data_IF_015897944513
#
_entry.id   IF_015897944513
#
_cell.length_a   1.000
_cell.length_b   1.000
_cell.length_c   1.000
_cell.angle_alpha   90.00
_cell.angle_beta   90.00
_cell.angle_gamma   90.00
#
_symmetry.space_group_name_H-M   'P 1'
#
loop_
_entity.id
_entity.type
_entity.pdbx_description
1 polymer ?
#
# COMPACT_ATOMS: atom_id res chain seq x y z
N UNK A 1 -12.91 11.53 6.37
CA UNK A 1 -12.78 10.77 7.98
C UNK A 1 -11.97 12.33 8.12
N UNK A 2 -11.71 12.54 9.51
CA UNK A 2 -10.66 13.43 10.15
C UNK A 2 -9.58 12.60 10.77
N UNK A 3 -8.05 12.98 10.54
CA UNK A 3 -6.94 12.86 11.21
C UNK A 3 -6.58 14.00 12.28
N UNK A 4 -6.44 13.39 13.41
CA UNK A 4 -6.54 14.80 14.58
C UNK A 4 -5.64 14.50 15.60
N UNK A 5 -4.61 13.45 15.45
CA UNK A 5 -3.95 13.05 16.43
C UNK A 5 -2.15 13.10 15.70
N UNK A 6 -0.69 13.41 15.89
CA UNK A 6 0.44 12.85 14.97
C UNK A 6 0.67 11.35 15.60
N UNK A 7 2.02 11.03 15.24
CA UNK A 7 2.01 10.13 15.68
C UNK A 7 2.60 9.65 16.97
N UNK A 8 2.89 10.49 17.64
CA UNK A 8 3.06 10.80 19.39
C UNK A 8 1.57 10.49 19.99
N UNK A 9 1.17 10.23 19.21
CA UNK A 9 -0.67 10.23 19.87
C UNK A 9 -1.27 11.99 20.19
N UNK A 10 -0.12 13.02 20.27
CA UNK A 10 -0.96 14.01 20.76
C UNK A 10 -1.57 14.84 19.43
N UNK A 11 -2.73 15.69 20.05
CA UNK A 11 -3.97 16.24 19.03
C UNK A 11 -2.68 17.33 18.41
N UNK A 12 -3.63 17.37 17.06
CA UNK A 12 -2.98 17.73 15.96
C UNK A 12 -3.50 19.52 16.42
N UNK A 13 -3.17 20.57 15.79
CA UNK A 13 -3.69 21.94 16.10
C UNK A 13 -4.65 22.24 14.92
N UNK A 14 -4.69 21.35 13.87
CA UNK A 14 -5.75 21.72 12.78
C UNK A 14 -5.71 19.93 12.75
N UNK A 15 -7.21 19.77 12.39
CA UNK A 15 -7.27 18.17 11.83
C UNK A 15 -6.89 18.19 9.69
N UNK A 16 -6.86 17.28 9.80
CA UNK A 16 -6.71 16.56 8.14
C UNK A 16 -7.63 15.63 8.06
N UNK A 17 -8.28 16.11 6.88
CA UNK A 17 -9.65 15.26 6.25
C UNK A 17 -8.80 14.83 5.43
N UNK A 18 -9.44 13.39 5.18
CA UNK A 18 -8.78 12.31 4.45
C UNK A 18 -9.98 11.32 4.20
N UNK A 19 -9.59 10.87 2.72
CA UNK A 19 -10.56 9.39 2.35
C UNK A 19 -9.51 8.46 2.51
N UNK A 20 -10.28 7.02 3.04
CA UNK A 20 -9.83 6.02 3.11
C UNK A 20 -10.30 4.80 2.39
N UNK A 21 -9.72 3.83 1.85
CA UNK A 21 -10.00 2.71 1.20
C UNK A 21 -9.37 1.63 2.23
N UNK A 22 -10.71 0.83 2.44
CA UNK A 22 -9.86 -0.59 3.63
C UNK A 22 -10.12 -1.50 2.85
N UNK A 23 -9.67 -2.32 2.79
CA UNK A 23 -9.25 -3.71 2.24
C UNK A 23 -8.37 -4.32 2.89
N UNK A 24 -8.98 -5.71 3.39
CA UNK A 24 -7.84 -6.62 3.86
C UNK A 24 -6.99 -7.00 3.45
N UNK A 25 -5.97 -7.32 3.15
CA UNK A 25 -4.59 -8.27 2.37
C UNK A 25 -4.81 -9.84 2.99
N UNK A 26 -4.40 -10.96 1.70
CA UNK A 26 -4.60 -11.95 1.92
C UNK A 26 -3.51 -12.37 3.29
N UNK A 27 -4.06 -13.68 4.54
CA UNK A 27 -3.26 -13.82 5.67
C UNK A 27 -2.60 -15.04 4.76
N UNK A 28 -1.66 -15.11 4.53
CA UNK A 28 -0.58 -15.52 3.86
C UNK A 28 -0.08 -17.00 4.52
N UNK A 29 0.06 -17.24 6.18
CA UNK A 29 0.10 -18.17 6.84
C UNK A 29 -0.53 -19.37 7.39
N UNK A 30 -2.13 -19.51 6.79
CA UNK A 30 -3.04 -19.84 6.30
C UNK A 30 -3.20 -21.01 5.17
N UNK A 31 -2.99 -20.13 4.22
CA UNK A 31 -3.35 -20.02 2.50
C UNK A 31 -2.26 -20.46 1.76
N UNK A 32 -0.77 -19.35 1.98
CA UNK A 32 0.36 -20.14 1.81
C UNK A 32 0.51 -19.31 0.58
N UNK A 33 1.48 -19.36 0.09
CA UNK A 33 2.31 -18.65 -1.38
C UNK A 33 2.11 -19.61 -2.76
N UNK A 34 2.09 -19.59 -4.06
CA UNK A 34 1.78 -18.41 -4.67
C UNK A 34 0.48 -17.88 -4.00
N UNK A 35 -0.64 -18.47 -3.86
CA UNK A 35 -2.33 -18.04 -3.79
C UNK A 35 -2.76 -16.58 -2.91
N UNK A 36 -1.65 -16.49 -1.87
CA UNK A 36 -1.77 -15.44 -0.76
C UNK A 36 -1.44 -14.02 -1.83
N UNK A 37 -0.48 -13.93 -2.52
CA UNK A 37 0.32 -12.98 -3.46
C UNK A 37 -0.99 -12.96 -4.64
N UNK A 38 -1.71 -13.81 -5.18
CA UNK A 38 -2.44 -13.83 -6.03
C UNK A 38 -3.70 -13.67 -5.92
N UNK A 39 -4.01 -13.45 -4.93
CA UNK A 39 -5.36 -12.79 -4.16
C UNK A 39 -4.94 -11.21 -4.14
N UNK A 40 -3.86 -10.83 -3.66
CA UNK A 40 -3.25 -9.56 -3.06
C UNK A 40 -3.47 -8.95 -4.31
N UNK A 41 -2.60 -9.25 -5.80
CA UNK A 41 -2.71 -8.65 -7.10
C UNK A 41 -4.28 -8.49 -7.11
N UNK A 42 -5.10 -8.85 -7.24
CA UNK A 42 -6.55 -8.72 -7.23
C UNK A 42 -6.91 -7.72 -6.66
N UNK A 43 -6.38 -7.77 -5.58
CA UNK A 43 -7.37 -6.58 -4.37
C UNK A 43 -6.07 -5.06 -4.32
N UNK A 44 -4.94 -5.02 -4.91
CA UNK A 44 -4.38 -4.39 -5.37
C UNK A 44 -5.14 -3.62 -6.36
N UNK A 45 -5.51 -4.15 -7.35
CA UNK A 45 -6.02 -3.49 -8.88
C UNK A 45 -7.49 -3.05 -8.64
N UNK A 46 -8.60 -4.12 -7.55
CA UNK A 46 -9.49 -2.94 -6.98
C UNK A 46 -9.49 -2.33 -6.12
N UNK A 47 -8.23 -1.81 -5.44
CA UNK A 47 -8.15 -0.84 -4.70
C UNK A 47 -7.67 0.22 -5.79
N UNK A 48 -7.09 0.68 -6.44
CA UNK A 48 -6.81 1.32 -7.30
C UNK A 48 -7.92 1.90 -8.57
N UNK A 49 -8.89 0.56 -8.64
CA UNK A 49 -9.86 0.99 -9.94
C UNK A 49 -10.84 1.83 -8.90
N UNK A 50 -11.02 1.43 -7.68
CA UNK A 50 -12.03 2.62 -6.43
C UNK A 50 -11.55 4.11 -6.66
N UNK A 51 -10.45 3.91 -6.44
CA UNK A 51 -8.98 5.42 -6.18
C UNK A 51 -9.48 6.51 -7.73
N UNK A 52 -9.07 5.44 -8.47
CA UNK A 52 -9.62 6.30 -9.78
C UNK A 52 -10.47 6.26 -10.27
N UNK A 53 -11.70 5.45 -10.33
CA UNK A 53 -13.36 6.19 -10.07
C UNK A 53 -13.83 7.03 -9.00
N UNK A 54 -12.79 7.52 -8.26
CA UNK A 54 -13.43 8.54 -7.22
C UNK A 54 -13.08 9.93 -7.55
N UNK A 55 -12.16 9.52 -8.80
CA UNK A 55 -11.29 10.64 -8.97
C UNK A 55 -10.41 11.42 -7.80
N UNK A 56 -9.46 10.29 -7.19
CA UNK A 56 -8.59 10.58 -6.46
C UNK A 56 -7.34 10.45 -7.39
N UNK A 57 -6.51 11.65 -6.76
CA UNK A 57 -5.23 11.82 -7.78
C UNK A 57 -3.95 11.83 -6.94
N UNK A 58 -3.80 11.64 -5.57
CA UNK A 58 -2.82 11.23 -4.79
C UNK A 58 -3.06 10.10 -3.77
N UNK A 59 -2.38 9.30 -3.51
CA UNK A 59 -2.44 8.06 -2.75
C UNK A 59 -1.13 8.05 -1.99
N UNK A 60 -1.77 7.36 -0.73
CA UNK A 60 -1.13 7.22 0.05
C UNK A 60 -0.89 5.65 0.73
N UNK A 61 0.14 4.34 -0.04
CA UNK A 61 0.28 3.00 -0.02
C UNK A 61 1.39 3.16 0.99
N UNK A 62 1.57 1.47 1.25
CA UNK A 62 2.66 0.74 1.84
C UNK A 62 2.69 -0.51 1.75
N UNK A 63 3.20 -1.10 2.41
CA UNK A 63 3.81 -2.60 2.65
C UNK A 63 2.20 -3.40 2.89
N UNK A 64 1.53 -3.59 1.84
CA UNK A 64 -0.06 -3.73 2.36
C UNK A 64 0.31 -5.58 2.57
N UNK A 65 0.29 -5.90 4.13
CA UNK A 65 0.02 -7.53 4.21
C UNK A 65 0.96 -7.90 4.46
N UNK A 66 2.52 -7.16 4.30
CA UNK A 66 3.82 -7.97 4.61
C UNK A 66 4.32 -7.69 5.93
N UNK A 67 3.50 -7.49 6.80
CA UNK A 67 3.87 -7.54 8.49
C UNK A 67 3.02 -8.78 8.78
N UNK A 68 2.26 -8.74 9.95
CA UNK A 68 1.69 -9.92 10.29
C UNK A 68 0.89 -10.78 9.55
N UNK A 69 0.34 -10.20 8.31
CA UNK A 69 -0.03 -11.40 7.03
C UNK A 69 0.78 -11.93 6.04
N UNK A 70 1.83 -12.01 6.14
CA UNK A 70 2.85 -12.92 6.05
C UNK A 70 3.28 -12.51 4.16
N UNK A 71 2.56 -11.46 2.99
CA UNK A 71 3.18 -10.99 2.01
C UNK A 71 4.49 -11.28 2.09
N UNK A 72 4.91 -11.40 0.63
CA UNK A 72 6.35 -11.39 0.35
C UNK A 72 6.26 -9.87 -0.03
N UNK A 73 7.25 -9.13 0.46
CA UNK A 73 7.40 -7.60 -0.02
C UNK A 73 8.04 -6.98 -1.14
N UNK A 74 8.65 -8.31 -1.88
CA UNK A 74 9.27 -8.16 -3.38
C UNK A 74 8.31 -8.06 -3.92
N UNK A 75 7.62 -9.49 -4.28
CA UNK A 75 6.56 -9.79 -4.99
C UNK A 75 5.42 -8.46 -4.93
N UNK A 76 4.90 -7.66 -3.54
CA UNK A 76 4.06 -7.19 -3.55
C UNK A 76 4.52 -5.44 -3.88
N UNK A 77 6.10 -5.01 -4.14
CA UNK A 77 6.25 -4.05 -4.38
C UNK A 77 6.29 -4.26 -6.19
N UNK A 78 6.64 -5.44 -7.03
CA UNK A 78 6.50 -5.69 -7.92
C UNK A 78 4.93 -5.84 -8.83
N UNK A 79 3.70 -6.18 -7.87
CA UNK A 79 2.71 -6.14 -8.25
C UNK A 79 1.82 -4.80 -8.39
N UNK A 80 2.20 -3.84 -7.31
CA UNK A 80 2.10 -2.23 -7.14
C UNK A 80 2.48 -1.54 -8.27
N UNK A 81 3.80 -1.88 -8.97
CA UNK A 81 4.69 -1.20 -10.20
C UNK A 81 3.94 -1.37 -11.53
N UNK A 82 3.68 -3.38 -11.79
CA UNK A 82 3.38 -3.38 -12.76
C UNK A 82 1.96 -3.23 -12.85
N UNK A 83 0.99 -2.95 -11.88
CA UNK A 83 -0.21 -2.37 -12.01
C UNK A 83 -0.14 -0.99 -12.50
N UNK A 84 0.66 0.00 -11.54
CA UNK A 84 0.52 0.85 -11.60
C UNK A 84 1.31 1.79 -13.10
N UNK A 85 2.11 1.12 -13.69
CA UNK A 85 3.00 1.49 -15.06
C UNK A 85 2.16 1.50 -16.42
N UNK A 86 1.04 -0.13 -15.91
CA UNK A 86 0.15 -0.47 -17.14
C UNK A 86 -1.05 -0.10 -17.11
N UNK A 87 -2.05 -0.43 -16.43
CA UNK A 87 -3.43 -0.52 -16.53
C UNK A 87 -3.60 0.97 -15.77
N UNK A 88 -3.24 1.16 -14.83
CA UNK A 88 -3.35 2.65 -14.09
C UNK A 88 -2.33 4.14 -14.49
N UNK A 89 -1.34 3.24 -15.67
CA UNK A 89 -0.41 4.55 -16.21
C UNK A 89 -1.04 5.99 -16.04
N UNK A 90 -0.85 7.10 -15.61
CA UNK A 90 -1.01 8.47 -15.62
C UNK A 90 -2.30 8.54 -14.54
N UNK A 91 -3.23 7.77 -14.49
CA UNK A 91 -4.06 7.94 -13.51
C UNK A 91 -4.01 8.89 -12.33
N UNK A 92 -2.78 8.67 -11.30
CA UNK A 92 -2.59 9.23 -10.62
C UNK A 92 -1.48 10.46 -10.71
N UNK A 93 -1.50 11.67 -10.23
CA UNK A 93 -0.06 12.51 -10.08
C UNK A 93 0.36 12.17 -9.11
N UNK A 94 0.26 11.82 -8.15
CA UNK A 94 1.14 11.77 -6.70
C UNK A 94 0.62 10.27 -6.06
N UNK A 95 1.58 9.29 -5.56
CA UNK A 95 1.73 7.88 -5.22
C UNK A 95 2.93 7.64 -4.35
N UNK A 96 2.80 7.97 -2.86
CA UNK A 96 3.63 7.86 -1.26
C UNK A 96 3.40 6.37 -1.22
N UNK A 97 4.74 5.71 -1.24
CA UNK A 97 4.68 4.41 -0.46
C UNK A 97 4.95 4.35 1.20
N UNK A 98 3.90 4.83 1.85
CA UNK A 98 5.02 5.25 3.31
C UNK A 98 4.85 3.82 3.89
N UNK A 99 6.23 3.73 3.77
CA UNK A 99 6.67 2.41 4.87
C UNK A 99 7.74 2.53 5.61
N UNK A 100 6.88 2.50 6.99
CA UNK A 100 7.67 2.09 8.41
C UNK A 100 8.64 1.25 8.43
N UNK A 101 9.89 1.30 8.46
CA UNK A 101 10.43 0.07 8.51
C UNK A 101 11.72 0.38 9.61
N UNK A 102 11.65 -0.37 10.81
CA UNK A 102 13.06 -0.34 11.50
C UNK A 102 14.11 -1.41 11.82
N UNK A 103 13.85 -2.24 10.85
CA UNK A 103 14.55 -3.40 10.54
C UNK A 103 16.10 -2.70 10.02
N UNK A 104 17.09 -3.34 10.62
CA UNK A 104 18.76 -2.75 10.05
C UNK A 104 18.45 -3.22 8.47
N UNK A 105 18.40 -4.24 8.30
CA UNK A 105 18.19 -4.87 7.35
C UNK A 105 17.07 -4.14 5.65
N UNK A 106 16.33 -3.07 6.27
CA UNK A 106 15.26 -2.62 5.36
C UNK A 106 14.19 -3.72 4.54
N UNK A 107 13.78 -4.93 5.46
CA UNK A 107 13.22 -5.82 4.94
C UNK A 107 11.86 -5.79 4.26
N UNK A 108 11.27 -4.48 4.67
CA UNK A 108 9.81 -3.88 4.10
C UNK A 108 10.41 -2.71 3.00
N UNK A 109 10.98 -1.53 3.29
CA UNK A 109 11.25 -0.28 2.65
C UNK A 109 12.11 -0.49 1.36
N UNK A 110 12.78 -1.65 1.67
CA UNK A 110 14.04 -2.37 0.62
C UNK A 110 13.69 -2.38 -0.50
N UNK A 111 12.61 -3.53 -0.68
CA UNK A 111 11.94 -4.38 -1.83
C UNK A 111 11.49 -2.95 -2.38
N UNK A 112 10.31 -2.19 -1.64
CA UNK A 112 10.02 -1.15 -2.57
C UNK A 112 10.24 -0.14 -2.98
N UNK A 113 11.64 0.33 -2.03
CA UNK A 113 12.43 1.86 -2.46
C UNK A 113 13.24 0.76 -4.37
N UNK A 114 13.64 -0.48 -4.27
CA UNK A 114 14.34 -0.88 -5.23
C UNK A 114 13.66 -1.04 -6.60
N UNK A 115 12.58 -1.51 -6.31
CA UNK A 115 11.26 -1.67 -7.61
C UNK A 115 11.25 -0.09 -7.95
N UNK A 116 10.79 1.10 -7.50
CA UNK A 116 10.42 2.32 -7.65
C UNK A 116 11.82 3.44 -7.94
N UNK A 117 12.51 2.80 -7.88
CA UNK A 117 14.23 3.71 -8.60
C UNK A 117 13.77 4.29 -9.45
#
# INVERSE_FOLDING_TARGET
MPVFRGDAGNALKETWLLSFITSAAPYAPSIGQPESGDLLKKRIRRVLAIASAYGYKALVLGAWGCGAFGNDPQRTAEDFHEILTTEFCGHFSNIVFAITDWSPERRMLGPFRDVFQ
#
